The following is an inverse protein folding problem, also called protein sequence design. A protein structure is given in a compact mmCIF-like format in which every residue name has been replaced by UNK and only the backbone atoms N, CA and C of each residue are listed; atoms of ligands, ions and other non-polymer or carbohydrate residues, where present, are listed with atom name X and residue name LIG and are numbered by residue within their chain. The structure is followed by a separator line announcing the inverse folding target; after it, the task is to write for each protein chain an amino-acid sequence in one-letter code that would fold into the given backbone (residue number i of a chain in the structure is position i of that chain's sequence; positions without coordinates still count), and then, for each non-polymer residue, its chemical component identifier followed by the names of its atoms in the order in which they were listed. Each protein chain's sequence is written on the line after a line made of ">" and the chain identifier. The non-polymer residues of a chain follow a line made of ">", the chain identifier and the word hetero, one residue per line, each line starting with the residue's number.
data_IF_769175184218
#
_entry.id   IF_769175184218
#
_cell.length_a   1.000
_cell.length_b   1.000
_cell.length_c   1.000
_cell.angle_alpha   90.00
_cell.angle_beta   90.00
_cell.angle_gamma   90.00
#
_symmetry.space_group_name_H-M   'P 1'
#
loop_
_entity.id
_entity.type
_entity.pdbx_description
1 polymer ?
#
# COMPACT_ATOMS: atom_id res chain seq x y z
N UNK A 1 -13.19 -7.49 -1.04
CA UNK A 1 -11.62 -7.52 -0.51
C UNK A 1 -11.66 -9.04 -0.71
N UNK A 2 -12.74 -10.19 -0.86
CA UNK A 2 -12.27 -11.53 -1.56
C UNK A 2 -11.49 -11.35 -2.83
N UNK A 3 -11.58 -11.19 -3.75
CA UNK A 3 -11.13 -11.01 -4.79
C UNK A 3 -9.22 -10.42 -4.85
N UNK A 4 -9.29 -9.53 -4.11
CA UNK A 4 -7.59 -9.19 -3.75
C UNK A 4 -7.01 -9.98 -3.32
N UNK A 5 -7.61 -10.69 -2.24
CA UNK A 5 -7.16 -12.33 -1.19
C UNK A 5 -7.75 -13.43 -1.99
N UNK A 6 -7.97 -13.60 -3.20
CA UNK A 6 -7.54 -14.81 -3.66
C UNK A 6 -6.27 -14.79 -5.02
N UNK A 7 -6.07 -13.29 -5.60
CA UNK A 7 -5.30 -13.15 -6.59
C UNK A 7 -3.75 -12.61 -5.13
N UNK A 8 -3.95 -12.66 -4.28
CA UNK A 8 -2.78 -12.69 -2.87
C UNK A 8 -2.33 -13.95 -3.04
N UNK A 9 -3.31 -14.85 -2.69
CA UNK A 9 -3.02 -16.40 -2.57
C UNK A 9 -2.48 -17.23 -3.71
N UNK A 10 -3.08 -16.48 -4.41
CA UNK A 10 -2.46 -17.60 -6.13
C UNK A 10 -1.28 -17.03 -6.38
N UNK A 11 -0.56 -15.84 -6.10
CA UNK A 11 0.45 -14.78 -6.70
C UNK A 11 1.71 -16.03 -5.44
N UNK A 12 1.30 -15.58 -3.97
CA UNK A 12 1.94 -16.66 -2.80
C UNK A 12 2.39 -18.10 -3.95
N UNK A 13 0.96 -18.70 -3.88
CA UNK A 13 1.88 -20.00 -4.48
C UNK A 13 2.12 -20.43 -5.56
N UNK A 14 2.29 -19.44 -6.34
CA UNK A 14 3.31 -19.05 -7.53
C UNK A 14 4.48 -18.74 -7.37
N UNK A 15 4.77 -18.11 -6.48
CA UNK A 15 6.31 -17.87 -5.57
C UNK A 15 6.62 -19.00 -5.22
N UNK A 16 5.59 -19.70 -4.23
CA UNK A 16 6.53 -20.62 -3.54
C UNK A 16 6.87 -21.98 -4.28
N UNK A 17 6.11 -21.91 -5.70
CA UNK A 17 6.81 -22.69 -6.68
C UNK A 17 8.39 -22.63 -7.54
N UNK A 18 8.16 -21.20 -7.14
CA UNK A 18 9.68 -20.73 -8.04
C UNK A 18 10.48 -20.85 -7.32
N UNK A 19 12.25 -21.04 -7.44
CA UNK A 19 13.14 -21.12 -6.79
C UNK A 19 13.26 -19.36 -6.31
N UNK A 20 13.63 -19.09 -5.22
CA UNK A 20 14.08 -17.89 -4.97
C UNK A 20 12.58 -16.76 -5.31
N UNK A 21 11.31 -17.04 -5.38
CA UNK A 21 10.18 -16.24 -5.88
C UNK A 21 9.65 -15.48 -4.69
N UNK A 22 9.49 -14.62 -5.02
CA UNK A 22 8.92 -13.38 -3.83
C UNK A 22 7.89 -12.48 -4.95
N UNK A 23 6.64 -12.61 -3.33
CA UNK A 23 5.36 -11.49 -4.38
C UNK A 23 6.24 -10.27 -4.32
N UNK A 24 6.06 -9.13 -4.82
CA UNK A 24 6.36 -7.55 -4.33
C UNK A 24 4.71 -7.21 -4.30
N UNK A 25 4.90 -6.30 -3.44
CA UNK A 25 3.83 -5.33 -3.00
C UNK A 25 4.02 -4.11 -4.35
N UNK A 26 3.16 -3.91 -4.98
CA UNK A 26 3.21 -2.31 -5.71
C UNK A 26 2.18 -1.40 -5.56
N UNK A 27 1.96 -1.29 -4.29
CA UNK A 27 1.02 -0.02 -3.74
C UNK A 27 1.59 0.79 -4.18
N UNK A 28 1.20 2.08 -3.89
CA UNK A 28 1.78 3.22 -3.99
C UNK A 28 1.96 4.34 -2.72
N UNK A 29 2.11 5.80 -2.46
CA UNK A 29 2.08 6.31 -0.96
C UNK A 29 0.60 6.57 -1.03
N UNK A 30 0.02 7.42 -2.17
CA UNK A 30 -1.45 8.02 -2.17
C UNK A 30 -2.62 6.91 -1.78
N UNK A 31 -2.11 5.66 -2.66
CA UNK A 31 -2.85 4.49 -1.91
C UNK A 31 -2.96 4.48 -0.46
N UNK A 32 -1.80 4.14 -0.25
CA UNK A 32 -1.48 3.70 1.20
C UNK A 32 -1.96 4.95 2.03
N UNK A 33 -2.04 6.18 1.73
CA UNK A 33 -2.48 7.25 2.72
C UNK A 33 -3.47 7.52 2.83
N UNK A 34 -4.58 7.07 2.10
CA UNK A 34 -5.98 6.88 2.24
C UNK A 34 -6.21 5.59 2.59
N UNK A 35 -5.18 4.72 2.25
CA UNK A 35 -6.14 3.34 2.76
C UNK A 35 -6.85 2.69 2.02
N UNK A 36 -6.33 2.60 0.71
CA UNK A 36 -7.23 2.24 -0.82
C UNK A 36 -6.73 0.78 -1.13
N UNK A 37 -6.66 0.05 0.34
CA UNK A 37 -5.96 -1.05 -0.24
C UNK A 37 -7.03 -2.19 0.57
N UNK A 38 -6.99 -3.61 0.24
CA UNK A 38 -6.99 -4.53 0.99
C UNK A 38 -6.20 -5.36 2.08
N UNK A 39 -6.38 -5.25 3.23
CA UNK A 39 -5.43 -5.55 4.07
C UNK A 39 -5.37 -7.35 4.18
N UNK A 40 -4.21 -8.39 4.09
CA UNK A 40 -3.85 -9.37 3.29
C UNK A 40 -4.47 -9.98 1.83
N UNK A 41 -4.72 -8.68 0.94
CA UNK A 41 -4.96 -8.65 -0.59
C UNK A 41 -3.64 -8.11 -0.76
N UNK A 42 -4.12 -7.17 -1.90
CA UNK A 42 -3.46 -6.12 -2.69
C UNK A 42 -2.05 -5.22 -1.66
N UNK A 43 -2.18 -5.32 -0.32
CA UNK A 43 -1.39 -4.65 0.81
C UNK A 43 -0.02 -5.80 1.06
N UNK A 44 -0.12 -6.93 0.48
CA UNK A 44 0.64 -8.54 0.89
C UNK A 44 1.85 -7.84 0.28
N UNK A 45 3.18 -8.84 0.39
CA UNK A 45 4.21 -8.24 -0.25
C UNK A 45 5.38 -8.65 0.60
N UNK A 46 6.75 -9.37 -0.24
CA UNK A 46 7.93 -9.51 1.13
C UNK A 46 8.65 -7.61 0.81
N UNK A 47 8.24 -6.70 0.27
CA UNK A 47 8.80 -5.10 -0.07
C UNK A 47 7.90 -4.65 -0.86
N UNK A 48 7.66 -2.89 -0.94
CA UNK A 48 7.16 -1.75 -1.63
C UNK A 48 7.67 -1.09 -2.11
N UNK A 49 8.42 -1.47 -3.32
CA UNK A 49 9.52 -0.85 -3.82
C UNK A 49 8.65 0.81 -4.24
N UNK A 50 7.17 1.02 -4.28
CA UNK A 50 6.86 2.21 -4.68
C UNK A 50 6.04 2.70 -3.13
N UNK A 51 6.52 2.53 -2.79
CA UNK A 51 5.23 2.93 -1.35
C UNK A 51 5.79 4.25 -0.72
N UNK A 52 6.37 4.52 -1.24
CA UNK A 52 6.74 6.30 -1.32
C UNK A 52 6.78 7.16 -2.22
N UNK A 53 6.39 6.83 -3.61
CA UNK A 53 5.95 7.28 -4.45
C UNK A 53 4.39 7.64 -4.40
N UNK A 54 4.18 8.76 -4.77
CA UNK A 54 2.60 9.24 -5.46
C UNK A 54 2.42 8.49 -6.40
N UNK A 55 1.03 8.49 -7.14
CA UNK A 55 0.60 7.77 -8.27
C UNK A 55 1.72 8.85 -9.34
N UNK A 56 1.24 9.92 -9.37
CA UNK A 56 2.03 10.56 -10.58
C UNK A 56 3.44 10.75 -10.17
N UNK A 57 4.19 10.31 -9.59
CA UNK A 57 5.69 10.07 -9.38
C UNK A 57 5.76 8.71 -10.23
N UNK A 58 4.80 7.68 -9.50
CA UNK A 58 4.75 6.06 -10.02
C UNK A 58 4.84 6.43 -11.88
N UNK A 59 3.55 7.07 -12.27
CA UNK A 59 3.51 7.53 -14.05
C UNK A 59 4.89 8.01 -14.50
N UNK A 60 5.61 9.03 -13.76
CA UNK A 60 6.62 9.85 -14.18
C UNK A 60 7.64 8.72 -14.02
N UNK A 61 8.13 7.64 -13.31
CA UNK A 61 8.77 6.72 -12.91
C UNK A 61 8.72 5.63 -14.76
N UNK A 62 7.17 5.24 -15.06
CA UNK A 62 6.82 4.85 -15.82
C UNK A 62 7.60 5.16 -17.17
N UNK A 63 6.99 6.39 -16.98
CA UNK A 63 7.67 7.47 -18.27
C UNK A 63 9.25 6.96 -18.76
N UNK A 64 10.01 7.45 -17.70
CA UNK A 64 11.16 6.98 -17.89
C UNK A 64 12.00 6.23 -18.21
N UNK A 65 10.94 5.22 -17.88
CA UNK A 65 11.54 3.55 -18.08
C UNK A 65 10.80 2.91 -19.16
N UNK A 66 10.22 3.78 -20.08
CA UNK A 66 9.75 3.65 -21.43
C UNK A 66 8.78 2.86 -21.17
N UNK A 67 7.52 2.75 -20.54
CA UNK A 67 6.59 1.92 -20.33
C UNK A 67 6.08 2.63 -21.81
N UNK A 68 4.86 1.62 -22.00
CA UNK A 68 4.10 1.72 -23.45
C UNK A 68 2.58 2.75 -22.78
N UNK A 69 2.64 3.99 -23.51
CA UNK A 69 1.79 4.90 -22.93
C UNK A 69 0.60 4.38 -22.59
N UNK A 70 -0.56 3.65 -23.09
CA UNK A 70 -1.37 2.58 -22.33
C UNK A 70 -1.39 2.30 -20.93
N UNK A 71 -0.35 1.95 -20.61
CA UNK A 71 -0.12 1.74 -18.82
C UNK A 71 0.00 3.35 -18.23
N UNK A 72 0.80 4.43 -18.72
CA UNK A 72 0.82 5.93 -17.87
C UNK A 72 -0.58 6.40 -18.13
N UNK A 73 -1.46 6.09 -19.27
CA UNK A 73 -2.73 6.99 -19.14
C UNK A 73 -4.45 6.33 -18.44
N UNK A 74 -3.81 5.04 -18.12
CA UNK A 74 -4.79 4.18 -17.45
C UNK A 74 -5.43 4.99 -16.25
N UNK A 75 -6.88 5.02 -16.00
CA UNK A 75 -7.28 5.68 -14.93
C UNK A 75 -7.14 4.25 -13.66
N UNK A 76 -6.63 4.83 -12.55
CA UNK A 76 -6.62 3.73 -11.61
C UNK A 76 -8.05 3.16 -11.40
N UNK A 77 -7.48 1.97 -11.45
CA UNK A 77 -8.90 0.85 -11.05
C UNK A 77 -8.66 -0.58 -10.41
N UNK A 78 -9.49 -0.60 -9.59
CA UNK A 78 -8.91 -2.45 -9.11
C UNK A 78 -9.55 -3.47 -10.11
N UNK A 79 -10.38 -2.85 -11.04
CA UNK A 79 -10.65 -3.65 -12.30
C UNK A 79 -12.27 -4.79 -11.46
N UNK A 80 -12.67 -4.73 -10.42
CA UNK A 80 -13.49 -5.28 -10.03
C UNK A 80 -15.18 -4.53 -10.15
N UNK A 81 -15.18 -3.46 -10.47
CA UNK A 81 -16.33 -2.93 -10.01
C UNK A 81 -17.35 -1.65 -11.65
N UNK A 82 -16.20 -2.15 -12.24
CA UNK A 82 -16.36 -1.43 -13.16
C UNK A 82 -15.90 0.47 -12.92
N UNK A 83 -15.77 0.53 -11.60
CA UNK A 83 -15.62 2.63 -11.50
C UNK A 83 -14.23 2.45 -11.16
N UNK A 84 -13.65 3.87 -11.23
CA UNK A 84 -12.34 4.22 -11.01
C UNK A 84 -11.75 4.38 -9.34
N UNK A 85 -10.87 4.35 -8.99
CA UNK A 85 -10.76 4.39 -7.45
C UNK A 85 -10.99 5.57 -7.34
N UNK A 86 -10.58 7.01 -7.87
CA UNK A 86 -11.47 8.22 -7.96
C UNK A 86 -12.88 8.47 -7.69
N UNK A 87 -13.93 7.65 -8.42
CA UNK A 87 -15.28 7.20 -8.33
C UNK A 87 -15.62 7.02 -7.03
N UNK A 88 -14.75 6.14 -6.40
CA UNK A 88 -14.66 5.28 -5.18
C UNK A 88 -14.18 6.33 -3.90
N UNK A 89 -13.56 7.14 -4.29
CA UNK A 89 -12.76 7.61 -2.98
C UNK A 89 -13.80 9.15 -2.88
N UNK A 90 -14.44 9.89 -4.10
CA UNK A 90 -14.68 10.74 -3.95
C UNK A 90 -14.09 11.72 -4.04
N UNK A 91 -12.54 12.29 -3.96
CA UNK A 91 -11.34 13.33 -4.90
C UNK A 91 -10.67 12.62 -5.66
N UNK A 92 -9.48 13.21 -6.16
CA UNK A 92 -8.43 12.90 -7.05
C UNK A 92 -7.52 12.23 -6.08
N UNK A 93 -6.77 11.64 -7.00
CA UNK A 93 -5.35 11.40 -6.66
C UNK A 93 -4.60 12.52 -6.48
N UNK A 94 -4.79 13.26 -7.50
CA UNK A 94 -4.24 14.75 -7.85
C UNK A 94 -3.99 15.52 -6.32
N UNK A 95 -5.48 15.27 -5.96
CA UNK A 95 -5.19 16.57 -4.59
C UNK A 95 -4.88 15.56 -3.18
N UNK A 96 -4.82 14.24 -3.58
CA UNK A 96 -3.93 13.84 -2.46
C UNK A 96 -2.71 13.98 -2.50
N UNK A 97 -2.06 13.36 -3.83
CA UNK A 97 -0.17 14.35 -4.13
C UNK A 97 -0.01 15.42 -3.97
N UNK A 98 -0.62 16.71 -4.02
CA UNK A 98 -0.56 17.80 -3.76
C UNK A 98 -0.50 18.02 -1.76
N UNK A 99 -1.56 17.63 -1.55
CA UNK A 99 -1.72 17.20 0.12
C UNK A 99 -0.14 16.59 0.32
N UNK A 100 0.24 15.29 0.27
CA UNK A 100 1.34 14.74 0.89
C UNK A 100 2.71 15.40 0.54
N UNK A 101 2.51 16.14 -0.91
CA UNK A 101 3.90 17.03 -0.93
C UNK A 101 4.01 18.15 -0.38
N UNK A 102 3.17 19.10 -0.81
CA UNK A 102 3.30 20.55 -0.41
C UNK A 102 2.46 21.17 0.90
N UNK A 103 1.50 20.29 1.52
CA UNK A 103 0.11 20.62 2.55
C UNK A 103 -0.92 20.92 1.53
N UNK A 104 -1.09 21.34 0.14
CA UNK A 104 -1.84 22.53 0.00
C UNK A 104 -3.43 21.68 -0.21
N UNK A 105 -4.47 21.38 -0.01
CA UNK A 105 -5.98 21.05 -0.57
C UNK A 105 -6.96 21.97 -0.24
N UNK A 106 -8.01 21.82 -0.74
CA UNK A 106 -9.10 22.36 -0.38
C UNK A 106 -9.86 21.72 0.98
N UNK A 107 -10.09 22.22 1.45
CA UNK A 107 -10.20 22.16 3.38
C UNK A 107 -11.31 21.10 3.09
N UNK A 108 -12.08 21.33 2.78
CA UNK A 108 -13.38 20.16 2.43
C UNK A 108 -12.94 18.64 2.11
N UNK A 109 -12.15 18.83 0.95
CA UNK A 109 -11.11 17.26 0.61
C UNK A 109 -10.14 17.11 1.65
N UNK A 110 -9.60 17.61 2.01
CA UNK A 110 -8.41 17.83 3.53
C UNK A 110 -8.78 16.62 4.63
N UNK A 111 -10.57 17.17 5.02
CA UNK A 111 -11.21 16.71 6.29
C UNK A 111 -11.59 15.23 5.86
N UNK A 112 -11.58 14.80 4.49
CA UNK A 112 -12.12 13.15 3.54
C UNK A 112 -10.81 12.50 3.70
N UNK A 113 -10.14 13.36 3.17
CA UNK A 113 -8.65 12.32 3.46
C UNK A 113 -8.16 12.27 4.48
N UNK A 114 -8.09 12.93 5.76
CA UNK A 114 -7.41 12.86 7.05
C UNK A 114 -8.17 11.99 7.56
N UNK A 115 -9.52 12.09 7.04
CA UNK A 115 -10.33 10.93 8.04
C UNK A 115 -10.54 9.03 7.38
N UNK A 116 -9.89 9.46 5.82
CA UNK A 116 -9.56 8.10 5.18
C UNK A 116 -8.06 7.81 6.23
N UNK A 117 -7.20 8.84 5.98
CA UNK A 117 -5.85 8.41 6.31
C UNK A 117 -5.88 7.59 8.14
N UNK A 118 -6.74 8.48 8.62
CA UNK A 118 -6.52 8.30 10.23
C UNK A 118 -7.53 6.78 10.47
N UNK A 119 -8.69 6.29 9.94
CA UNK A 119 -9.13 5.05 9.89
C UNK A 119 -8.51 3.93 9.19
N UNK A 120 -7.58 4.23 8.48
CA UNK A 120 -7.02 3.04 7.57
C UNK A 120 -5.64 2.78 8.33
N UNK A 121 -5.35 3.51 9.62
CA UNK A 121 -3.69 3.78 9.94
C UNK A 121 -3.34 2.19 10.83
N UNK A 122 -4.36 1.27 10.75
CA UNK A 122 -4.35 -0.04 11.64
C UNK A 122 -3.91 -1.19 10.15
N UNK A 123 -3.96 -1.02 8.98
CA UNK A 123 -3.72 -1.59 8.03
C UNK A 123 -2.23 -1.87 7.65
N UNK A 124 -1.50 -0.78 8.10
CA UNK A 124 -0.24 -0.47 7.97
C UNK A 124 0.76 -0.60 8.84
N UNK A 125 0.16 -1.09 10.38
CA UNK A 125 0.75 -1.58 11.64
C UNK A 125 1.48 -2.99 11.72
N UNK A 126 2.46 -3.31 12.26
CA UNK A 126 2.15 -4.70 12.29
C UNK A 126 1.93 -5.07 13.28
N UNK A 127 1.38 -6.36 13.30
CA UNK A 127 0.26 -7.38 14.18
C UNK A 127 0.67 -6.89 15.41
N UNK A 128 -0.50 -6.66 16.29
CA UNK A 128 -0.32 -6.72 17.87
C UNK A 128 -0.18 -7.78 18.95
N UNK A 129 0.89 -8.21 19.09
CA UNK A 129 1.19 -9.19 19.78
C UNK A 129 1.18 -9.15 21.34
N UNK A 130 -0.10 -9.92 22.10
CA UNK A 130 -0.23 -10.51 23.37
C UNK A 130 1.40 -10.63 23.94
N UNK A 131 2.04 -9.72 25.02
CA UNK A 131 3.23 -9.59 25.76
C UNK A 131 2.43 -10.27 26.92
N UNK A 132 3.26 -11.68 26.99
CA UNK A 132 3.15 -12.48 28.38
C UNK A 132 3.90 -12.10 29.77
N UNK A 133 4.85 -11.51 29.52
CA UNK A 133 6.17 -11.15 30.48
C UNK A 133 6.81 -12.35 30.39
N UNK A 134 6.70 -13.58 30.00
CA UNK A 134 7.97 -15.02 30.27
C UNK A 134 9.10 -14.24 29.74
N UNK A 135 10.26 -14.21 29.76
CA UNK A 135 11.70 -14.39 29.33
C UNK A 135 11.78 -15.07 28.15
N UNK A 136 12.13 -14.02 26.94
CA UNK A 136 12.63 -14.72 25.83
C UNK A 136 13.92 -14.65 25.54
N UNK A 137 14.74 -15.99 25.91
CA UNK A 137 15.99 -15.73 25.65
C UNK A 137 16.32 -15.89 24.24
N UNK A 138 16.93 -15.15 23.66
CA UNK A 138 17.10 -14.59 21.94
C UNK A 138 19.01 -14.58 22.02
N UNK A 139 19.68 -15.16 21.08
CA UNK A 139 20.69 -14.91 20.87
C UNK A 139 21.06 -13.39 20.67
N UNK A 140 22.67 -12.86 21.00
CA UNK A 140 22.69 -11.78 21.39
C UNK A 140 22.72 -10.93 19.81
N UNK A 141 22.73 -11.74 18.80
CA UNK A 141 22.47 -11.25 17.78
C UNK A 141 21.01 -11.01 16.50
N UNK A 142 19.92 -11.08 17.31
CA UNK A 142 18.41 -11.40 17.22
C UNK A 142 17.59 -10.62 17.85
N UNK A 143 17.18 -9.21 16.92
CA UNK A 143 16.45 -8.37 17.68
C UNK A 143 15.09 -8.88 17.13
N UNK A 144 15.04 -10.00 17.36
CA UNK A 144 13.44 -10.31 16.62
C UNK A 144 12.13 -9.63 17.47
N UNK A 145 12.49 -9.47 18.62
CA UNK A 145 11.44 -9.20 19.28
C UNK A 145 11.53 -8.30 20.47
N UNK A 146 12.17 -6.84 19.80
CA UNK A 146 12.29 -5.84 20.89
C UNK A 146 11.26 -5.34 20.98
N UNK A 147 10.29 -4.83 21.80
CA UNK A 147 9.30 -3.82 22.17
C UNK A 147 9.80 -2.67 22.52
N UNK A 148 11.16 -2.28 22.55
CA UNK A 148 11.30 -0.89 22.86
C UNK A 148 12.20 -0.54 21.77
N UNK A 149 12.30 -0.98 20.56
CA UNK A 149 13.16 -0.44 19.05
C UNK A 149 11.83 -0.15 18.29
N UNK A 150 11.97 1.15 18.46
CA UNK A 150 10.74 2.19 17.86
C UNK A 150 11.59 2.43 16.23
#
# INVERSE_FOLDING_TARGET
>A
NLPSRIRMATLYAIAQSEEGGIVINTSNLSEDWVGYCTIYGDSAGAFSPLGMYTTEEVIALGAELGLPERFLIKPPSDGLTGKTDEDNLGFTYHAVNEYIRKGEVDPAIKEQIDRKHKVSRFKFQTLPVYQNGLPIVLPEETDYYNPNKK
#
